data_IF_275587610591
#
_entry.id   IF_275587610591
#
_cell.length_a   1.000
_cell.length_b   1.000
_cell.length_c   1.000
_cell.angle_alpha   90.00
_cell.angle_beta   90.00
_cell.angle_gamma   90.00
#
_symmetry.space_group_name_H-M   'P 1'
#
loop_
_entity.id
_entity.type
_entity.pdbx_description
1 polymer ?
#
# COMPACT_ATOMS: atom_id res chain seq x y z
N UNK A 1 19.88 -10.13 52.34
CA UNK A 1 18.67 -10.01 51.10
C UNK A 1 18.84 -8.95 50.44
N UNK A 2 19.18 -9.13 49.74
CA UNK A 2 19.02 -7.28 48.89
C UNK A 2 17.64 -6.88 47.94
N UNK A 3 17.28 -6.14 48.22
CA UNK A 3 16.11 -5.82 47.42
C UNK A 3 16.24 -4.84 46.41
N UNK A 4 16.74 -5.04 45.50
CA UNK A 4 16.78 -4.19 44.38
C UNK A 4 15.53 -3.42 43.94
N UNK A 5 15.23 -2.33 44.26
CA UNK A 5 14.15 -1.46 43.84
C UNK A 5 14.53 -0.65 42.38
N UNK A 6 14.29 -1.76 41.18
CA UNK A 6 14.77 -1.22 39.87
C UNK A 6 13.81 -0.09 39.51
N UNK A 7 14.43 0.98 39.65
CA UNK A 7 13.26 2.09 38.91
C UNK A 7 12.87 1.72 37.20
N UNK A 8 11.90 2.11 37.26
CA UNK A 8 11.07 1.83 35.82
C UNK A 8 10.74 3.05 35.20
N UNK A 9 11.99 3.68 34.66
CA UNK A 9 12.22 4.84 33.60
C UNK A 9 11.34 4.83 32.74
N UNK A 10 10.37 4.74 33.16
CA UNK A 10 9.08 5.11 31.61
C UNK A 10 9.97 6.35 30.63
N UNK A 11 10.79 6.14 29.36
CA UNK A 11 10.72 7.12 28.65
C UNK A 11 9.11 7.10 28.40
N UNK A 12 8.92 8.59 28.68
CA UNK A 12 7.52 9.05 28.25
C UNK A 12 8.54 9.67 26.86
N UNK A 13 8.46 9.11 25.81
CA UNK A 13 8.29 9.63 24.25
C UNK A 13 7.15 10.73 24.17
N UNK A 14 7.63 12.05 24.19
CA UNK A 14 6.55 13.21 24.35
C UNK A 14 6.62 13.27 23.11
N UNK A 15 5.50 12.61 22.39
CA UNK A 15 5.42 13.15 21.07
C UNK A 15 4.27 14.37 21.71
N UNK A 16 4.73 15.59 21.46
CA UNK A 16 4.25 17.27 21.24
C UNK A 16 3.57 16.82 20.40
N UNK A 17 2.66 15.93 19.88
CA UNK A 17 1.66 16.83 18.97
C UNK A 17 1.01 17.81 18.86
N UNK A 18 1.83 18.80 19.47
CA UNK A 18 0.98 20.39 19.53
C UNK A 18 1.50 21.42 18.51
N UNK A 19 2.13 20.67 17.80
CA UNK A 19 2.80 21.53 16.24
C UNK A 19 2.32 20.60 14.85
N UNK A 20 1.64 21.21 13.91
CA UNK A 20 1.45 20.83 12.83
C UNK A 20 2.79 20.51 11.96
N UNK A 21 4.04 20.05 12.42
CA UNK A 21 5.33 19.83 11.89
C UNK A 21 5.60 18.21 12.32
N UNK A 22 5.85 17.47 11.56
CA UNK A 22 6.43 16.55 11.77
C UNK A 22 7.53 15.83 10.91
N UNK A 23 8.57 15.06 11.56
CA UNK A 23 9.32 14.55 10.68
C UNK A 23 8.93 12.73 10.21
N UNK A 24 9.19 13.16 8.94
CA UNK A 24 8.60 12.27 8.06
C UNK A 24 9.94 11.16 8.00
N UNK A 25 10.26 10.17 9.42
CA UNK A 25 10.85 9.25 9.30
C UNK A 25 11.63 8.51 8.49
N UNK A 26 10.88 7.79 7.11
CA UNK A 26 10.91 7.07 6.37
C UNK A 26 11.62 7.62 5.22
N UNK A 27 12.12 9.26 5.21
CA UNK A 27 13.10 10.43 4.34
C UNK A 27 14.03 11.25 5.28
N UNK A 28 15.57 11.31 5.23
CA UNK A 28 15.93 11.51 5.96
C UNK A 28 15.99 13.27 5.61
N UNK A 29 16.13 13.78 6.85
CA UNK A 29 15.66 15.30 7.40
C UNK A 29 14.45 15.45 6.03
N UNK A 30 13.52 14.77 6.07
CA UNK A 30 12.25 15.62 5.63
C UNK A 30 11.11 16.02 6.29
N UNK A 31 10.43 17.10 6.55
CA UNK A 31 9.75 17.36 7.33
C UNK A 31 7.88 17.39 6.27
N UNK A 32 7.06 17.25 7.21
CA UNK A 32 5.76 17.75 6.93
C UNK A 32 5.14 18.33 7.75
N UNK A 33 4.17 19.55 7.01
CA UNK A 33 3.52 20.44 7.64
C UNK A 33 2.25 20.17 7.34
N UNK A 34 1.60 20.13 8.38
CA UNK A 34 -0.40 19.62 8.29
C UNK A 34 -0.61 20.50 8.21
N UNK A 35 -1.59 21.31 6.99
CA UNK A 35 -2.09 22.66 7.03
C UNK A 35 -4.04 22.32 6.86
N UNK A 36 -3.99 23.27 7.90
CA UNK A 36 -5.56 23.22 8.75
C UNK A 36 -6.20 23.68 7.57
N UNK A 37 -7.33 23.34 7.71
CA UNK A 37 -8.76 24.02 7.27
C UNK A 37 -8.76 25.57 7.12
N UNK A 38 -8.86 26.05 8.35
CA UNK A 38 -8.21 27.83 8.59
C UNK A 38 -7.82 28.46 7.22
N UNK A 39 -6.77 27.30 6.65
CA UNK A 39 -5.53 27.74 5.93
C UNK A 39 -4.71 29.02 6.82
N UNK A 40 -4.63 28.81 8.14
CA UNK A 40 -3.25 29.14 8.78
C UNK A 40 -2.26 28.53 8.93
N UNK A 41 -1.41 28.84 8.51
CA UNK A 41 0.20 28.09 8.12
C UNK A 41 0.43 27.90 9.89
N UNK A 42 1.80 27.16 9.40
CA UNK A 42 2.64 26.89 11.15
C UNK A 42 3.83 27.63 10.95
N UNK A 43 4.64 28.06 12.47
CA UNK A 43 5.81 28.49 12.40
C UNK A 43 6.78 27.41 13.03
N UNK A 44 7.66 26.89 11.64
CA UNK A 44 8.64 26.27 11.81
C UNK A 44 9.66 26.75 12.28
N UNK A 45 11.00 25.86 13.05
CA UNK A 45 12.11 26.18 13.29
C UNK A 45 13.26 25.81 13.27
N UNK A 46 13.90 25.69 12.64
CA UNK A 46 15.03 24.72 12.42
C UNK A 46 16.45 25.22 12.56
N UNK A 47 17.13 24.49 13.03
CA UNK A 47 18.41 24.89 13.73
C UNK A 47 19.71 24.11 13.39
N UNK A 48 20.63 24.94 12.96
CA UNK A 48 21.72 24.46 12.23
C UNK A 48 22.72 24.07 13.07
N UNK A 49 23.17 22.58 13.06
CA UNK A 49 23.83 21.88 13.57
C UNK A 49 25.50 22.26 13.77
N UNK A 50 25.88 23.17 14.29
CA UNK A 50 26.76 24.42 14.86
C UNK A 50 26.91 24.74 15.85
N UNK A 51 28.44 25.08 16.25
CA UNK A 51 28.81 25.36 17.61
C UNK A 51 27.88 26.87 17.22
N UNK A 52 27.81 27.49 18.47
CA UNK A 52 27.15 28.71 18.55
C UNK A 52 27.89 30.34 17.73
N UNK A 53 29.05 30.15 18.25
CA UNK A 53 29.87 31.26 17.53
C UNK A 53 30.04 31.22 15.95
N UNK A 54 29.60 30.19 15.46
CA UNK A 54 29.83 30.02 14.25
C UNK A 54 28.97 30.65 12.89
N UNK A 55 29.12 31.85 12.37
CA UNK A 55 28.87 32.39 11.79
C UNK A 55 28.21 31.09 10.65
N UNK A 56 26.79 31.50 10.51
CA UNK A 56 26.12 30.78 9.32
C UNK A 56 25.14 30.90 8.78
N UNK A 57 24.38 30.89 7.72
CA UNK A 57 23.27 31.27 7.41
C UNK A 57 22.39 30.39 6.28
N UNK A 58 20.99 30.70 6.31
CA UNK A 58 20.61 29.80 6.22
C UNK A 58 19.64 30.43 4.62
N UNK A 59 19.94 29.63 3.15
CA UNK A 59 18.94 29.78 2.14
C UNK A 59 18.15 29.14 1.87
N UNK A 60 17.18 30.08 1.55
CA UNK A 60 15.51 29.55 1.48
C UNK A 60 15.40 30.58 0.03
N UNK A 61 14.99 29.50 -0.96
CA UNK A 61 14.41 30.29 -2.23
C UNK A 61 15.71 31.30 -3.02
N UNK A 62 16.51 30.57 -2.61
CA UNK A 62 17.90 31.80 -3.48
C UNK A 62 17.83 32.93 -1.89
N UNK A 63 17.43 33.37 -1.31
CA UNK A 63 17.54 34.17 -0.20
C UNK A 63 17.74 33.75 0.84
N UNK A 64 19.53 34.72 1.29
CA UNK A 64 20.04 34.35 2.70
C UNK A 64 19.64 34.79 4.17
N UNK A 65 19.47 34.11 4.94
CA UNK A 65 18.93 34.20 6.00
C UNK A 65 20.49 34.03 7.29
N UNK A 66 20.46 35.30 7.74
CA UNK A 66 21.75 35.28 8.43
C UNK A 66 21.60 34.34 10.00
N UNK A 67 22.08 33.59 10.42
CA UNK A 67 22.12 33.10 12.27
C UNK A 67 22.12 31.60 11.94
N UNK A 68 22.04 30.77 13.04
CA UNK A 68 22.02 29.54 13.55
C UNK A 68 20.52 29.13 13.57
N UNK A 69 19.90 29.92 14.00
CA UNK A 69 18.60 29.61 13.88
C UNK A 69 17.35 30.35 12.90
N UNK A 70 16.30 29.28 12.40
CA UNK A 70 15.71 30.13 11.27
C UNK A 70 14.39 29.85 12.01
N UNK A 71 13.35 30.98 11.82
CA UNK A 71 12.16 31.23 12.33
C UNK A 71 11.85 31.08 10.92
N UNK A 72 10.28 30.62 10.79
CA UNK A 72 9.88 30.92 9.34
C UNK A 72 8.32 30.48 9.22
N UNK A 73 7.49 31.21 8.33
CA UNK A 73 5.93 30.65 8.55
C UNK A 73 5.19 29.42 7.21
N UNK A 74 5.47 29.06 7.43
CA UNK A 74 4.77 27.81 6.18
C UNK A 74 3.45 27.62 5.78
N UNK A 75 2.80 28.48 4.77
CA UNK A 75 1.22 28.19 4.87
C UNK A 75 1.11 27.67 2.75
N UNK A 76 1.77 27.87 2.61
CA UNK A 76 1.24 27.43 0.76
C UNK A 76 2.74 26.91 0.20
N UNK A 77 2.36 25.90 -0.87
CA UNK A 77 3.49 25.85 -1.67
C UNK A 77 4.70 26.37 -1.85
N UNK A 78 4.78 28.05 -2.36
CA UNK A 78 5.48 28.77 -2.32
C UNK A 78 6.96 28.67 -1.03
N UNK A 79 6.20 28.03 0.04
CA UNK A 79 7.23 28.32 1.40
C UNK A 79 7.39 26.92 1.50
N UNK A 80 7.17 25.76 1.11
CA UNK A 80 7.96 24.60 1.01
C UNK A 80 9.34 24.59 0.26
N UNK A 81 9.83 23.26 0.56
CA UNK A 81 10.86 22.90 -0.14
C UNK A 81 12.44 22.78 0.32
N UNK A 82 13.10 22.91 -0.15
CA UNK A 82 14.17 22.87 0.37
C UNK A 82 15.24 24.08 1.37
N UNK A 83 15.46 23.47 2.42
CA UNK A 83 16.07 24.84 3.26
C UNK A 83 17.21 24.11 3.74
N UNK A 84 18.57 25.04 3.22
CA UNK A 84 20.06 24.70 3.38
C UNK A 84 20.69 25.47 3.97
N UNK A 85 21.74 25.37 4.93
CA UNK A 85 22.17 25.83 6.06
C UNK A 85 23.63 25.76 5.41
N UNK A 86 24.42 26.72 5.67
CA UNK A 86 25.75 27.00 4.94
C UNK A 86 26.68 27.92 5.77
N UNK A 87 28.07 27.79 5.54
CA UNK A 87 29.22 28.40 6.00
C UNK A 87 29.05 29.80 5.43
N UNK A 88 29.68 31.06 5.78
CA UNK A 88 29.74 32.38 5.54
C UNK A 88 31.12 32.01 3.89
N UNK A 89 31.65 30.69 3.67
CA UNK A 89 32.39 30.61 2.79
C UNK A 89 31.37 30.04 1.21
N UNK A 90 29.89 29.23 1.84
CA UNK A 90 29.36 28.34 0.78
C UNK A 90 28.87 27.14 0.85
N UNK A 91 29.54 26.33 1.77
CA UNK A 91 29.95 25.38 1.95
C UNK A 91 28.57 24.80 2.87
N UNK A 92 27.88 23.43 2.43
CA UNK A 92 26.62 23.49 2.74
C UNK A 92 27.09 22.34 4.03
N UNK A 93 26.10 22.49 5.39
CA UNK A 93 26.36 21.96 6.74
C UNK A 93 25.01 20.87 6.11
N UNK A 94 24.23 21.40 6.64
CA UNK A 94 22.82 20.58 6.69
C UNK A 94 22.03 21.30 5.61
N UNK A 95 20.88 20.38 5.22
CA UNK A 95 19.52 20.80 4.53
C UNK A 95 17.90 19.82 5.38
N UNK A 96 17.13 20.72 5.36
CA UNK A 96 15.64 20.07 5.58
C UNK A 96 14.80 20.14 4.50
N UNK A 97 14.32 19.71 3.77
CA UNK A 97 13.13 19.29 3.38
C UNK A 97 11.89 19.30 3.80
N UNK A 98 10.91 20.61 3.50
CA UNK A 98 9.40 20.70 4.09
C UNK A 98 8.61 20.31 2.77
N UNK A 99 7.71 19.76 3.04
CA UNK A 99 6.71 19.01 2.66
C UNK A 99 5.34 19.49 3.41
N UNK A 100 4.00 19.68 2.42
CA UNK A 100 2.41 20.18 2.65
C UNK A 100 2.00 19.10 2.79
N UNK A 101 1.10 18.78 3.87
CA UNK A 101 0.25 17.89 4.12
C UNK A 101 -1.43 18.79 3.69
N UNK A 102 -2.19 18.74 2.86
CA UNK A 102 -3.28 19.74 2.54
C UNK A 102 -4.44 18.79 2.61
N UNK A 103 -4.68 17.90 4.21
CA UNK A 103 -6.08 16.68 3.63
C UNK A 103 -7.26 17.45 4.06
N UNK A 104 -7.02 18.64 4.67
CA UNK A 104 -8.33 19.11 5.12
C UNK A 104 -8.94 20.02 3.61
N UNK A 105 -8.23 19.98 2.55
CA UNK A 105 -8.52 19.85 0.99
C UNK A 105 -9.54 18.88 0.23
N UNK A 106 -10.11 18.50 0.70
CA UNK A 106 -10.91 17.24 0.22
C UNK A 106 -11.12 17.19 -1.10
N UNK A 107 -11.22 18.45 -1.98
CA UNK A 107 -10.52 18.41 -3.25
C UNK A 107 -9.55 18.48 -4.19
N UNK A 108 -8.72 18.50 -3.73
CA UNK A 108 -7.00 18.20 -3.73
C UNK A 108 -5.99 17.29 -3.60
N UNK A 109 -7.24 16.18 -3.48
CA UNK A 109 -6.27 14.82 -3.49
C UNK A 109 -5.36 13.95 -4.43
N UNK A 110 -4.03 13.94 -4.11
CA UNK A 110 -3.49 13.40 -5.68
C UNK A 110 -4.33 12.07 -5.87
N UNK A 111 -4.36 11.52 -4.66
CA UNK A 111 -5.18 10.52 -5.53
C UNK A 111 -6.37 10.02 -5.17
N UNK A 112 -7.39 10.17 -6.20
CA UNK A 112 -9.10 10.56 -6.03
C UNK A 112 -9.72 9.07 -6.05
N UNK A 113 -10.51 9.39 -4.63
CA UNK A 113 -11.60 7.61 -4.70
C UNK A 113 -11.28 7.58 -2.80
N UNK A 114 -12.48 7.37 -2.36
CA UNK A 114 -12.58 6.44 -1.25
C UNK A 114 -11.61 5.31 -0.90
N UNK A 115 -10.90 4.95 -1.68
CA UNK A 115 -10.27 3.35 -1.95
C UNK A 115 -8.93 3.14 -2.53
N UNK A 116 -8.30 4.25 -2.97
CA UNK A 116 -7.38 4.35 -4.23
C UNK A 116 -6.35 2.80 -4.36
N UNK A 117 -6.62 2.19 -3.41
CA UNK A 117 -5.21 1.07 -3.54
C UNK A 117 -6.01 0.33 -2.89
N UNK A 118 -5.87 -0.68 -4.80
CA UNK A 118 -6.57 -2.47 -4.30
C UNK A 118 -5.42 -2.91 -4.11
N UNK A 119 -5.92 -4.30 -3.01
CA UNK A 119 -4.33 -5.39 -2.96
C UNK A 119 -5.49 -6.51 -2.78
N UNK A 120 -4.39 -7.66 -3.48
CA UNK A 120 -5.07 -8.96 -3.91
C UNK A 120 -3.86 -10.27 -3.69
N UNK A 121 -4.11 -10.87 -3.05
CA UNK A 121 -3.53 -11.99 -3.24
C UNK A 121 -3.84 -13.14 -3.54
N UNK A 122 -3.09 -14.07 -4.64
CA UNK A 122 -2.74 -15.44 -5.35
C UNK A 122 -3.34 -16.59 -4.02
N UNK A 123 -3.03 -16.70 -2.79
CA UNK A 123 -3.26 -17.22 -2.17
C UNK A 123 -2.83 -17.54 -0.49
N UNK A 124 -2.45 -18.27 0.30
CA UNK A 124 -1.90 -18.23 1.87
C UNK A 124 -0.57 -17.85 2.21
N UNK A 125 -0.30 -17.65 0.87
CA UNK A 125 1.48 -18.08 1.17
C UNK A 125 2.26 -16.67 2.10
N UNK A 126 1.30 -15.47 2.10
CA UNK A 126 1.98 -14.45 2.66
C UNK A 126 1.96 -13.10 1.62
N UNK A 127 2.54 -14.30 0.39
CA UNK A 127 2.59 -13.55 -0.73
C UNK A 127 1.51 -12.12 -1.37
N UNK A 128 1.21 -11.13 -1.31
CA UNK A 128 0.06 -9.96 -1.96
C UNK A 128 0.90 -8.83 -3.11
N UNK A 129 -0.17 -8.50 -3.93
CA UNK A 129 0.18 -7.10 -4.29
C UNK A 129 0.08 -6.20 -4.54
N UNK A 130 -0.58 -4.72 -4.06
CA UNK A 130 -1.16 -3.70 -4.30
C UNK A 130 -0.57 -2.88 -5.13
N UNK A 131 -1.82 -2.37 -5.51
CA UNK A 131 -2.52 -1.46 -7.04
C UNK A 131 -2.51 -0.36 -6.83
N UNK A 132 -2.34 0.78 -7.69
CA UNK A 132 -3.10 2.46 -7.53
C UNK A 132 -2.89 2.69 -9.12
N UNK A 133 -3.60 3.87 -8.97
CA UNK A 133 -3.69 4.42 -10.37
C UNK A 133 -2.50 5.60 -10.12
N UNK A 134 -1.67 5.46 -12.17
CA UNK A 134 -0.62 7.04 -11.79
C UNK A 134 -1.38 8.18 -11.86
N UNK A 135 -0.86 8.93 -11.29
CA UNK A 135 -1.32 10.20 -10.88
C UNK A 135 -0.83 11.25 -11.56
N UNK A 136 0.38 11.38 -11.63
CA UNK A 136 1.54 11.83 -12.87
C UNK A 136 2.91 11.47 -13.02
N UNK A 137 3.48 11.88 -14.32
CA UNK A 137 5.18 11.56 -14.13
C UNK A 137 6.17 11.33 -13.65
N UNK A 138 6.33 12.70 -12.50
CA UNK A 138 6.92 12.96 -11.41
C UNK A 138 6.91 12.99 -10.03
N UNK A 139 5.91 11.47 -9.98
CA UNK A 139 5.30 11.58 -8.21
C UNK A 139 6.85 10.34 -7.64
N UNK A 140 6.49 10.53 -6.30
CA UNK A 140 7.64 9.69 -5.62
C UNK A 140 6.83 8.56 -5.02
N UNK A 141 6.57 7.35 -4.75
CA UNK A 141 6.06 6.91 -4.20
C UNK A 141 6.65 5.63 -3.14
N UNK A 142 6.93 5.98 -1.76
CA UNK A 142 6.99 4.92 -0.91
C UNK A 142 5.88 3.85 -0.03
N UNK A 143 6.32 2.81 0.12
CA UNK A 143 5.14 1.70 0.66
C UNK A 143 5.58 1.12 1.39
N UNK A 144 4.82 1.17 2.63
CA UNK A 144 4.95 0.05 3.92
C UNK A 144 4.22 -0.68 4.27
N UNK A 145 4.69 -1.87 4.78
CA UNK A 145 3.26 -2.76 5.09
C UNK A 145 3.58 -3.78 6.70
N UNK A 146 3.27 -3.72 7.60
CA UNK A 146 3.39 -3.86 8.88
C UNK A 146 2.27 -5.40 9.42
N UNK A 147 2.20 -5.79 9.86
CA UNK A 147 1.25 -6.91 10.76
C UNK A 147 1.67 -7.33 12.59
N UNK A 148 0.86 -6.91 13.17
CA UNK A 148 1.31 -6.31 14.13
C UNK A 148 2.31 -5.57 14.31
N UNK A 149 3.95 -5.90 15.48
CA UNK A 149 5.16 -5.59 15.57
C UNK A 149 5.63 -6.07 14.38
N UNK A 150 6.01 -7.10 13.08
CA UNK A 150 6.40 -7.20 12.54
C UNK A 150 6.08 -6.62 10.91
N UNK A 151 7.44 -6.09 10.25
CA UNK A 151 7.71 -5.54 9.36
C UNK A 151 7.56 -6.23 8.06
N UNK A 152 6.46 -5.77 6.88
CA UNK A 152 6.46 -6.90 5.46
C UNK A 152 7.81 -6.33 4.90
N UNK A 153 8.37 -7.50 4.10
CA UNK A 153 8.63 -7.01 2.93
C UNK A 153 8.06 -6.95 1.77
N UNK A 154 8.42 -5.83 1.05
CA UNK A 154 7.80 -5.07 -0.48
C UNK A 154 8.97 -4.68 -0.84
N UNK A 155 8.75 -4.89 -2.41
CA UNK A 155 9.50 -4.18 -3.70
C UNK A 155 9.52 -2.90 -3.52
N UNK A 156 10.52 -2.00 -4.52
CA UNK A 156 10.10 -0.79 -4.72
C UNK A 156 8.73 -0.70 -5.99
N UNK A 157 8.26 0.18 -5.20
CA UNK A 157 6.95 0.41 -6.71
C UNK A 157 7.40 0.94 -8.05
N UNK A 158 7.03 -0.20 -9.00
CA UNK A 158 7.26 0.24 -10.25
C UNK A 158 5.91 0.33 -10.83
N UNK A 159 6.47 1.15 -12.04
CA UNK A 159 5.02 1.23 -13.50
C UNK A 159 4.68 0.18 -14.45
N UNK A 160 3.47 -0.05 -14.17
CA UNK A 160 2.82 -0.71 -14.99
C UNK A 160 1.69 -0.47 -15.76
N UNK A 161 1.40 -0.57 -17.24
CA UNK A 161 0.10 0.28 -17.63
C UNK A 161 -0.39 0.98 -17.00
N UNK A 162 0.08 2.15 -17.03
CA UNK A 162 -0.36 4.05 -16.26
C UNK A 162 -1.03 3.79 -14.69
N UNK A 163 -0.90 1.91 -13.96
CA UNK A 163 -1.13 1.95 -12.61
C UNK A 163 0.41 2.15 -12.15
N UNK A 164 0.95 1.79 -10.23
CA UNK A 164 1.94 1.41 -10.58
C UNK A 164 1.27 0.50 -9.15
N UNK A 165 2.37 -0.82 -9.24
CA UNK A 165 2.02 -2.14 -8.66
C UNK A 165 3.49 -2.18 -7.39
N UNK A 166 3.23 -2.79 -6.18
CA UNK A 166 3.92 -3.52 -5.77
C UNK A 166 3.87 -5.15 -4.95
N UNK A 167 4.89 -5.60 -5.35
CA UNK A 167 4.85 -6.94 -4.66
C UNK A 167 5.40 -7.22 -3.20
N UNK A 168 4.35 -7.56 -1.74
CA UNK A 168 5.15 -8.15 -0.77
C UNK A 168 4.95 -9.32 -0.30
N UNK A 169 5.80 -9.68 0.51
CA UNK A 169 5.93 -11.13 1.01
C UNK A 169 6.10 -10.94 2.44
N UNK A 170 4.52 -11.38 3.32
CA UNK A 170 4.76 -11.42 5.22
C UNK A 170 5.64 -13.08 5.55
N UNK A 171 6.82 -12.77 5.80
CA UNK A 171 7.53 -13.84 5.98
C UNK A 171 7.05 -14.76 7.05
N UNK A 172 6.43 -14.13 7.95
CA UNK A 172 5.98 -14.75 9.66
C UNK A 172 4.21 -15.03 8.75
N UNK A 173 3.91 -15.31 7.90
CA UNK A 173 2.33 -15.68 7.57
C UNK A 173 2.34 -17.27 8.22
N UNK A 174 1.64 -17.69 8.43
CA UNK A 174 1.21 -19.03 8.21
C UNK A 174 0.00 -19.93 7.65
N UNK A 175 -0.07 -20.00 6.52
CA UNK A 175 -0.87 -20.48 5.87
C UNK A 175 -2.15 -21.28 6.49
N UNK A 176 -1.89 -22.04 7.51
CA UNK A 176 -2.57 -22.84 8.31
C UNK A 176 -3.46 -22.10 8.71
N UNK A 177 -2.67 -20.89 9.55
CA UNK A 177 -2.68 -20.81 11.11
C UNK A 177 -3.94 -19.10 10.66
N UNK A 178 -5.36 -19.55 11.74
CA UNK A 178 -5.71 -18.20 11.60
C UNK A 178 -4.85 -16.99 11.74
N UNK A 179 -5.53 -16.26 11.35
CA UNK A 179 -4.14 -14.58 11.22
C UNK A 179 -5.14 -13.76 12.69
N UNK A 180 -4.16 -13.23 13.27
CA UNK A 180 -4.70 -13.01 14.89
C UNK A 180 -4.31 -11.36 14.75
N UNK A 181 -3.66 -10.88 13.48
CA UNK A 181 -3.45 -9.23 13.07
C UNK A 181 -3.85 -9.15 11.89
N UNK A 182 -4.08 -7.82 11.97
CA UNK A 182 -4.41 -7.49 10.38
C UNK A 182 -2.84 -6.63 9.93
N UNK A 183 -2.84 -6.89 8.46
CA UNK A 183 -1.87 -6.49 8.07
C UNK A 183 -2.51 -4.82 7.46
N UNK A 184 -1.40 -3.75 7.77
CA UNK A 184 -1.73 -2.52 7.64
C UNK A 184 -0.50 -2.04 6.73
N UNK A 185 -1.02 -1.59 5.59
CA UNK A 185 -0.14 -0.89 4.65
C UNK A 185 -0.53 0.84 4.52
N UNK A 186 1.06 1.67 4.55
CA UNK A 186 0.78 2.79 4.39
C UNK A 186 1.39 3.65 2.43
N UNK A 187 0.80 3.77 2.22
CA UNK A 187 1.38 4.72 0.91
C UNK A 187 1.35 6.17 1.13
N UNK A 188 2.74 6.54 1.34
CA UNK A 188 3.65 7.77 1.19
C UNK A 188 3.61 8.22 -0.62
N UNK A 189 2.87 9.58 -0.38
CA UNK A 189 2.87 10.06 -1.91
C UNK A 189 3.57 10.92 -1.63
N UNK A 190 4.81 11.57 -2.80
CA UNK A 190 5.40 12.82 -2.98
C UNK A 190 5.03 13.60 -4.02
N UNK A 191 4.68 14.64 -4.28
CA UNK A 191 4.56 15.66 -6.00
C UNK A 191 5.27 16.91 -4.80
N UNK A 192 6.49 17.18 -5.56
CA UNK A 192 6.95 18.22 -5.56
C UNK A 192 7.64 18.77 -3.86
N UNK A 193 6.64 19.48 -3.44
CA UNK A 193 6.49 20.25 -1.80
C UNK A 193 5.30 19.58 -1.25
N UNK A 194 4.39 18.83 -1.98
CA UNK A 194 3.23 18.73 -1.58
C UNK A 194 3.33 16.69 -0.93
N UNK A 195 2.76 16.53 0.39
CA UNK A 195 2.52 14.58 0.55
C UNK A 195 1.36 14.19 0.79
N UNK A 196 1.15 13.42 0.64
CA UNK A 196 -0.12 12.75 1.02
C UNK A 196 0.16 11.15 1.47
N UNK A 197 -0.51 10.39 2.41
CA UNK A 197 -0.79 9.46 2.82
C UNK A 197 -2.05 9.20 2.24
N UNK A 198 -2.11 7.57 2.02
CA UNK A 198 -3.22 6.41 2.43
C UNK A 198 -3.03 4.95 2.65
N UNK A 199 -3.70 4.97 4.34
CA UNK A 199 -3.98 3.44 4.86
C UNK A 199 -4.75 2.74 4.18
N UNK A 200 -4.50 1.17 3.93
CA UNK A 200 -5.66 0.56 4.15
C UNK A 200 -5.03 -1.09 4.95
N UNK A 201 -6.17 -1.62 5.76
CA UNK A 201 -6.00 -2.78 6.27
C UNK A 201 -7.20 -3.69 5.89
N UNK A 202 -6.47 -5.31 5.81
CA UNK A 202 -6.79 -5.74 5.68
C UNK A 202 -6.35 -7.39 6.54
N UNK A 203 -7.27 -8.12 6.00
CA UNK A 203 -6.27 -9.72 6.03
C UNK A 203 -5.90 -10.30 4.89
N UNK A 204 -5.27 -11.24 5.12
CA UNK A 204 -4.88 -11.88 3.47
C UNK A 204 -6.01 -12.71 3.20
N UNK A 205 -6.85 -13.45 4.25
CA UNK A 205 -8.18 -13.90 3.20
C UNK A 205 -9.22 -12.73 3.17
N UNK A 206 -9.50 -11.73 3.54
CA UNK A 206 -10.12 -11.00 2.67
C UNK A 206 -9.85 -10.68 1.01
N UNK A 207 -8.52 -10.37 0.67
CA UNK A 207 -8.18 -10.22 -0.16
C UNK A 207 -7.71 -11.01 -1.20
N UNK A 208 -7.82 -12.41 -0.45
CA UNK A 208 -7.40 -13.89 -1.27
C UNK A 208 -8.35 -13.79 -2.72
N UNK A 209 -7.47 -13.69 -3.90
CA UNK A 209 -8.22 -14.01 -5.18
C UNK A 209 -7.46 -15.05 -6.19
N UNK A 210 -8.21 -16.23 -5.83
CA UNK A 210 -7.10 -17.29 -6.88
C UNK A 210 -7.52 -16.46 -8.10
N UNK A 211 -6.49 -17.48 -9.23
CA UNK A 211 -6.08 -17.41 -10.42
C UNK A 211 -7.75 -18.44 -11.04
N UNK A 212 -7.20 -17.82 -12.20
CA UNK A 212 -8.46 -19.04 -13.22
C UNK A 212 -8.00 -20.13 -13.04
N UNK A 213 -9.02 -20.81 -12.93
CA UNK A 213 -9.01 -22.51 -13.10
C UNK A 213 -8.50 -22.87 -14.84
N UNK A 214 -7.48 -23.53 -14.35
CA UNK A 214 -6.58 -24.31 -15.66
C UNK A 214 -7.14 -25.94 -16.13
N UNK A 215 -6.40 -26.06 -17.90
CA UNK A 215 -6.59 -27.21 -18.52
C UNK A 215 -7.74 -27.32 -18.58
N UNK A 216 -8.95 -26.67 -18.93
CA UNK A 216 -10.03 -26.84 -19.45
C UNK A 216 -10.03 -27.93 -20.46
N UNK A 217 -10.81 -28.90 -20.53
CA UNK A 217 -10.92 -29.67 -21.60
C UNK A 217 -12.27 -30.11 -21.45
N UNK A 218 -12.82 -30.60 -22.84
CA UNK A 218 -14.25 -31.21 -23.58
C UNK A 218 -13.68 -32.56 -23.87
N UNK A 219 -14.51 -33.66 -23.24
CA UNK A 219 -14.25 -35.13 -23.15
C UNK A 219 -15.56 -35.09 -23.94
N UNK A 220 -15.71 -36.48 -24.62
CA UNK A 220 -16.84 -37.27 -24.95
C UNK A 220 -18.10 -37.17 -23.85
N UNK A 221 -17.78 -37.32 -22.63
CA UNK A 221 -18.85 -37.45 -21.51
C UNK A 221 -18.65 -36.05 -20.19
N UNK A 222 -17.59 -35.88 -20.34
CA UNK A 222 -17.44 -34.54 -19.12
C UNK A 222 -16.51 -33.71 -19.89
N UNK A 223 -17.08 -32.65 -19.08
CA UNK A 223 -16.07 -31.21 -18.79
C UNK A 223 -15.28 -31.47 -17.84
N UNK A 224 -13.88 -30.93 -17.82
CA UNK A 224 -13.10 -30.68 -16.78
C UNK A 224 -12.04 -29.83 -16.87
N UNK A 225 -11.87 -29.23 -15.74
CA UNK A 225 -10.57 -28.31 -15.13
C UNK A 225 -9.43 -28.55 -14.02
N UNK A 226 -8.81 -27.87 -13.69
CA UNK A 226 -7.91 -27.87 -12.47
C UNK A 226 -7.73 -26.95 -11.89
N UNK A 227 -7.11 -27.20 -10.82
CA UNK A 227 -7.18 -26.04 -9.45
C UNK A 227 -5.97 -25.43 -10.66
N UNK A 228 -5.98 -23.66 -10.32
CA UNK A 228 -4.39 -23.00 -10.67
C UNK A 228 -3.23 -23.43 -9.83
N UNK A 229 -2.31 -23.67 -11.00
CA UNK A 229 -0.92 -23.88 -9.87
C UNK A 229 -0.46 -23.32 -9.00
N UNK A 230 -0.85 -21.92 -8.73
CA UNK A 230 -0.97 -21.00 -7.98
C UNK A 230 -1.71 -20.82 -6.60
N UNK A 231 -2.60 -21.98 -6.60
CA UNK A 231 -2.96 -22.04 -5.65
C UNK A 231 -2.79 -22.69 -4.24
N UNK A 232 -3.40 -23.02 -3.51
CA UNK A 232 -2.53 -23.33 -1.98
C UNK A 232 -2.62 -25.39 -1.97
N UNK A 233 -1.50 -26.06 -1.94
CA UNK A 233 -1.22 -27.34 -2.90
C UNK A 233 -2.36 -28.29 -2.18
N UNK A 234 -2.54 -27.87 -0.79
CA UNK A 234 -3.23 -29.15 -0.36
C UNK A 234 -4.57 -28.81 -0.28
N UNK A 235 -5.55 -29.21 -1.43
CA UNK A 235 -6.80 -29.00 -2.09
C UNK A 235 -7.89 -29.32 -1.38
N UNK A 236 -7.69 -30.51 -0.18
CA UNK A 236 -8.65 -30.78 1.09
C UNK A 236 -8.38 -30.05 2.03
N UNK A 237 -7.59 -29.10 2.44
CA UNK A 237 -7.25 -27.94 3.39
C UNK A 237 -7.83 -26.27 2.71
N UNK A 238 -7.58 -26.76 1.46
CA UNK A 238 -7.94 -25.11 1.08
C UNK A 238 -8.68 -25.63 -0.38
N UNK A 239 -9.78 -25.97 -0.14
CA UNK A 239 -10.99 -25.73 -1.21
C UNK A 239 -11.39 -24.81 -1.71
N UNK A 240 -11.78 -24.85 -3.62
CA UNK A 240 -12.15 -24.13 -4.33
C UNK A 240 -13.70 -24.65 -4.67
N UNK A 241 -14.85 -23.48 -4.59
CA UNK A 241 -15.58 -23.56 -4.98
C UNK A 241 -15.62 -22.84 -6.68
N UNK A 242 -16.25 -24.01 -7.31
CA UNK A 242 -16.71 -23.43 -9.24
C UNK A 242 -17.46 -22.85 -9.56
N UNK A 243 -17.36 -22.21 -10.21
CA UNK A 243 -19.05 -21.52 -10.71
C UNK A 243 -18.36 -21.67 -12.11
N UNK A 244 -19.50 -22.17 -12.87
CA UNK A 244 -19.53 -23.02 -14.75
C UNK A 244 -20.70 -22.11 -14.71
N UNK A 245 -20.26 -21.91 -16.24
CA UNK A 245 -20.76 -21.14 -17.40
C UNK A 245 -21.06 -21.90 -18.36
N UNK A 246 -22.62 -22.21 -18.97
CA UNK A 246 -22.54 -22.77 -20.41
C UNK A 246 -23.02 -22.30 -21.05
N UNK A 247 -22.54 -21.67 -22.37
CA UNK A 247 -24.06 -20.90 -23.33
C UNK A 247 -23.50 -22.04 -24.76
N UNK A 248 -25.04 -21.60 -25.06
CA UNK A 248 -25.18 -22.83 -26.34
C UNK A 248 -25.83 -22.22 -27.15
N UNK A 249 -24.56 -21.32 -28.24
CA UNK A 249 -25.34 -20.45 -29.75
C UNK A 249 -25.73 -18.83 -28.85
N UNK A 250 -27.05 -18.60 -28.98
CA UNK A 250 -27.24 -17.36 -28.82
C UNK A 250 -27.79 -17.26 -27.51
N UNK A 251 -28.60 -18.27 -26.72
CA UNK A 251 -28.74 -18.75 -25.62
C UNK A 251 -28.76 -18.00 -24.54
N UNK A 252 -29.30 -17.99 -23.69
CA UNK A 252 -28.76 -17.25 -22.12
C UNK A 252 -28.28 -18.21 -21.62
N UNK A 253 -26.82 -17.87 -20.57
CA UNK A 253 -25.87 -18.83 -20.32
C UNK A 253 -26.54 -19.49 -19.09
N UNK A 254 -26.16 -21.20 -19.21
CA UNK A 254 -26.78 -22.20 -17.79
C UNK A 254 -25.68 -21.91 -16.73
N UNK A 255 -25.83 -21.48 -15.77
CA UNK A 255 -25.33 -21.87 -14.17
C UNK A 255 -25.30 -22.81 -13.19
N UNK A 256 -24.46 -22.93 -13.48
CA UNK A 256 -23.92 -24.48 -12.41
C UNK A 256 -22.84 -24.17 -11.04
N UNK A 257 -22.66 -24.38 -9.91
CA UNK A 257 -22.00 -24.34 -9.10
C UNK A 257 -21.54 -25.81 -8.02
N UNK A 258 -20.28 -25.82 -8.29
CA UNK A 258 -19.84 -27.14 -7.56
C UNK A 258 -18.59 -27.02 -6.33
N UNK A 259 -18.74 -27.70 -5.74
CA UNK A 259 -17.83 -27.70 -4.72
C UNK A 259 -16.67 -28.59 -4.81
N UNK A 260 -15.49 -28.44 -4.93
CA UNK A 260 -14.46 -28.88 -4.74
C UNK A 260 -14.21 -30.15 -6.08
N UNK A 261 -15.13 -30.16 -6.95
CA UNK A 261 -15.74 -30.92 -7.96
C UNK A 261 -15.10 -30.39 -9.48
N UNK A 262 -14.02 -30.54 -9.74
CA UNK A 262 -13.25 -30.31 -11.19
C UNK A 262 -14.08 -30.99 -12.64
N UNK A 263 -15.06 -31.22 -12.17
CA UNK A 263 -15.83 -32.00 -13.26
C UNK A 263 -17.63 -31.90 -13.48
N UNK A 264 -17.94 -31.89 -14.68
CA UNK A 264 -19.27 -31.96 -14.84
C UNK A 264 -19.56 -32.82 -15.67
N UNK A 265 -20.65 -33.14 -15.81
CA UNK A 265 -21.39 -33.94 -16.96
C UNK A 265 -21.04 -32.51 -18.23
N UNK A 266 -21.31 -33.61 -19.19
CA UNK A 266 -21.10 -32.88 -21.11
C UNK A 266 -22.40 -32.74 -21.16
N UNK A 267 -23.09 -31.77 -21.46
CA UNK A 267 -24.30 -30.84 -22.13
C UNK A 267 -24.64 -31.99 -23.41
N UNK A 268 -25.67 -32.76 -23.28
CA UNK A 268 -25.78 -33.59 -25.07
C UNK A 268 -25.99 -32.58 -25.79
N UNK A 269 -25.57 -32.86 -26.88
CA UNK A 269 -24.90 -32.21 -28.39
C UNK A 269 -24.78 -30.50 -28.73
N UNK A 270 -24.77 -30.09 -29.99
CA UNK A 270 -24.49 -28.96 -29.85
C UNK A 270 -22.96 -28.34 -30.05
N UNK A 271 -22.95 -27.17 -30.67
CA UNK A 271 -21.82 -26.35 -30.11
C UNK A 271 -21.99 -25.52 -29.03
N UNK A 272 -21.34 -25.18 -28.03
CA UNK A 272 -21.54 -24.71 -26.83
C UNK A 272 -19.83 -24.36 -26.62
N UNK A 273 -19.47 -22.70 -25.28
CA UNK A 273 -19.08 -22.46 -24.92
C UNK A 273 -18.96 -23.16 -23.20
N UNK A 274 -17.91 -23.07 -22.34
CA UNK A 274 -17.91 -23.50 -21.05
C UNK A 274 -17.11 -22.75 -20.36
N UNK A 275 -17.29 -21.79 -19.54
CA UNK A 275 -15.91 -21.01 -19.03
C UNK A 275 -16.03 -21.44 -16.61
N UNK A 276 -15.12 -21.31 -16.51
CA UNK A 276 -14.89 -21.43 -15.25
C UNK A 276 -14.61 -20.04 -14.56
N UNK A 277 -14.94 -19.95 -13.67
CA UNK A 277 -14.37 -19.46 -12.47
C UNK A 277 -14.20 -19.85 -10.75
N UNK A 278 -12.69 -19.62 -10.05
CA UNK A 278 -13.11 -20.22 -8.41
C UNK A 278 -12.90 -18.78 -7.84
N UNK A 279 -13.27 -19.58 -6.45
CA UNK A 279 -13.49 -18.62 -5.23
C UNK A 279 -13.12 -19.60 -4.17
N UNK A 280 -12.50 -19.01 -2.94
CA UNK A 280 -12.44 -19.51 -2.33
C UNK A 280 -13.48 -20.46 -1.57
N UNK A 281 -13.65 -21.40 -0.33
CA UNK A 281 -15.06 -21.94 -0.11
C UNK A 281 -15.29 -21.39 1.21
N UNK A 282 -14.48 -21.17 2.63
CA UNK A 282 -14.75 -20.87 3.48
C UNK A 282 -14.91 -19.50 3.85
N UNK A 283 -14.14 -18.65 2.97
CA UNK A 283 -14.12 -17.47 3.00
C UNK A 283 -15.30 -16.42 1.58
N UNK A 284 -15.70 -15.80 2.30
CA UNK A 284 -16.18 -15.04 1.00
C UNK A 284 -15.24 -14.00 0.19
N UNK A 285 -13.88 -14.04 -0.29
CA UNK A 285 -13.18 -13.58 -0.88
C UNK A 285 -13.37 -13.19 -2.66
N UNK A 286 -12.55 -12.80 -3.36
CA UNK A 286 -12.64 -12.45 -4.70
C UNK A 286 -13.04 -13.66 -5.60
N UNK A 287 -14.07 -12.96 -6.52
CA UNK A 287 -13.84 -14.55 -7.53
C UNK A 287 -12.48 -13.81 -8.68
N UNK A 288 -12.04 -15.71 -9.11
CA UNK A 288 -11.49 -15.50 -10.31
C UNK A 288 -11.86 -14.90 -11.41
N UNK A 289 -10.47 -14.66 -12.27
CA UNK A 289 -11.31 -14.45 -13.73
C UNK A 289 -12.08 -15.65 -14.82
N UNK A 290 -12.93 -15.33 -15.40
CA UNK A 290 -13.44 -16.70 -16.25
C UNK A 290 -12.08 -17.22 -17.28
N UNK A 291 -12.29 -18.64 -16.60
CA UNK A 291 -11.60 -19.65 -17.73
C UNK A 291 -12.53 -19.80 -18.87
N UNK A 292 -12.27 -19.81 -20.38
CA UNK A 292 -13.14 -20.37 -20.94
C UNK A 292 -12.63 -21.16 -22.14
N UNK A 293 -13.75 -22.14 -22.62
CA UNK A 293 -13.10 -23.07 -23.56
C UNK A 293 -14.52 -23.24 -24.72
N UNK A 294 -14.38 -23.67 -25.96
CA UNK A 294 -15.12 -23.65 -26.85
C UNK A 294 -14.96 -25.13 -27.82
#
# INVERSE_FOLDING_TARGET
MEYLKFGLLLLMVRVNTLYGLWDLSVLKNTYVVDISESGEGENVIFECPVVEETKVYWLIKGNQRPGRILRTHVMEDIDAGNFTCHRLTGELIDYKVVLLNTLSHLNQRLLPGKQPIQCEAQNYSGHFKCTWKRIKKHVQYIFEAQRGNYTITCEKPSENNRKYEVNCHDNESCQYGEESHNINILLHILDEKRYENHSLTFMLRDITKPDPPAELKISSTSLTWSYPKTWCNVHSFFPLIFNVNITKGNKSPEHHQGIDVPEMPRPPNGKFSFCVQARDMYYNSSWSEWSCSK
#
